data_IF_368021843998
#
_entry.id   IF_368021843998
#
_cell.length_a   1.000
_cell.length_b   1.000
_cell.length_c   1.000
_cell.angle_alpha   90.00
_cell.angle_beta   90.00
_cell.angle_gamma   90.00
#
_symmetry.space_group_name_H-M   'P 1'
#
loop_
_entity.id
_entity.type
_entity.pdbx_description
1 polymer ?
#
# COMPACT_ATOMS: atom_id res chain seq x y z
N UNK A 1 -18.07 -5.43 29.19
CA UNK A 1 -17.10 -5.37 27.87
C UNK A 1 -17.24 -6.24 27.22
N UNK A 2 -17.68 -5.99 25.88
CA UNK A 2 -17.62 -7.13 24.72
C UNK A 2 -17.25 -6.38 23.19
N UNK A 3 -15.75 -6.97 22.81
CA UNK A 3 -15.67 -6.96 21.70
C UNK A 3 -15.95 -6.93 20.89
N UNK A 4 -17.14 -8.11 20.63
CA UNK A 4 -18.05 -8.18 19.61
C UNK A 4 -19.47 -7.44 19.53
N UNK A 5 -19.42 -6.71 20.71
CA UNK A 5 -20.91 -5.59 20.47
C UNK A 5 -20.49 -4.29 20.24
N UNK A 6 -21.08 -3.53 19.38
CA UNK A 6 -21.03 -2.85 18.57
C UNK A 6 -20.77 -1.32 19.77
N UNK A 7 -21.46 -1.82 20.92
CA UNK A 7 -21.82 -1.04 22.29
C UNK A 7 -20.02 -1.07 22.98
N UNK A 8 -19.31 -1.80 22.76
CA UNK A 8 -18.18 -2.82 23.55
C UNK A 8 -16.48 -2.17 22.60
N UNK A 9 -16.60 -2.85 21.33
CA UNK A 9 -15.75 -2.80 20.12
C UNK A 9 -15.09 -1.38 20.07
N UNK A 10 -13.45 -1.06 20.31
CA UNK A 10 -12.73 -0.51 19.78
C UNK A 10 -13.26 0.27 18.48
N UNK A 11 -13.55 1.36 18.31
CA UNK A 11 -14.27 1.91 17.07
C UNK A 11 -13.24 2.23 16.25
N UNK A 12 -12.08 2.28 16.20
CA UNK A 12 -10.98 2.21 15.39
C UNK A 12 -10.24 0.90 14.68
N UNK A 13 -10.65 0.12 15.18
CA UNK A 13 -9.88 -1.41 15.10
C UNK A 13 -11.32 -2.39 14.79
N UNK A 14 -12.55 -1.73 15.32
CA UNK A 14 -14.17 -2.85 15.36
C UNK A 14 -13.61 -4.01 15.95
N UNK A 15 -12.83 -3.98 17.13
CA UNK A 15 -12.52 -4.73 18.10
C UNK A 15 -11.66 -5.96 17.78
N UNK A 16 -11.35 -6.18 16.32
CA UNK A 16 -10.12 -7.15 16.06
C UNK A 16 -8.96 -6.96 16.68
N UNK A 17 -8.41 -5.98 17.32
CA UNK A 17 -7.33 -5.53 18.21
C UNK A 17 -6.35 -5.07 17.24
N UNK A 18 -6.11 -5.20 15.77
CA UNK A 18 -5.33 -4.95 15.32
C UNK A 18 -5.83 -4.25 13.67
N UNK A 19 -4.97 -3.60 12.65
CA UNK A 19 -5.38 -2.61 11.59
C UNK A 19 -4.35 -3.39 10.49
N UNK A 20 -5.31 -3.54 9.39
CA UNK A 20 -4.29 -3.40 8.04
C UNK A 20 -3.69 -2.58 7.87
N UNK A 21 -2.46 -2.37 7.32
CA UNK A 21 -1.65 -1.14 6.73
C UNK A 21 -0.63 -1.81 5.71
N UNK A 22 -0.32 -1.03 5.01
CA UNK A 22 0.54 -0.96 4.07
C UNK A 22 2.20 -0.83 4.38
N UNK A 23 2.70 -2.02 4.21
CA UNK A 23 4.23 -1.67 4.98
C UNK A 23 5.51 -1.44 3.64
N UNK A 24 5.11 -0.37 3.87
CA UNK A 24 6.70 -0.09 2.65
C UNK A 24 7.69 -0.52 2.24
N UNK A 25 8.36 -1.57 2.93
CA UNK A 25 9.21 -2.43 2.32
C UNK A 25 8.78 -3.62 1.26
N UNK A 26 7.41 -3.86 1.50
CA UNK A 26 6.61 -4.95 0.54
C UNK A 26 6.48 -4.02 -1.03
N UNK A 27 6.22 -2.46 -0.81
CA UNK A 27 6.07 -1.72 -1.69
C UNK A 27 6.87 -1.35 -2.53
N UNK A 28 8.48 -1.53 -1.69
CA UNK A 28 9.98 -0.95 -2.39
C UNK A 28 10.88 -2.25 -1.95
N UNK A 29 10.50 -3.67 -2.32
CA UNK A 29 11.25 -4.60 -2.08
C UNK A 29 12.57 -4.64 -2.02
N UNK A 30 13.21 -3.99 -3.28
CA UNK A 30 14.69 -3.72 -4.10
C UNK A 30 14.60 -2.44 -4.21
N UNK A 31 15.58 -1.67 -3.15
CA UNK A 31 15.48 -0.22 -3.37
C UNK A 31 16.76 0.11 -4.15
N UNK A 32 17.87 -0.44 -4.56
CA UNK A 32 18.52 -0.42 -5.55
C UNK A 32 17.71 -0.25 -7.50
N UNK A 33 16.91 -1.71 -7.51
CA UNK A 33 16.02 -0.69 -8.39
C UNK A 33 15.65 0.39 -9.15
N UNK A 34 15.77 0.80 -10.45
CA UNK A 34 15.45 2.13 -10.63
C UNK A 34 13.53 2.06 -11.22
N UNK A 35 12.84 2.99 -10.74
CA UNK A 35 11.45 3.14 -11.17
C UNK A 35 11.19 2.14 -12.06
N UNK A 36 12.09 2.45 -13.74
CA UNK A 36 11.36 2.17 -14.95
C UNK A 36 11.93 0.46 -14.85
N UNK A 37 13.13 0.28 -13.91
CA UNK A 37 13.38 -1.21 -13.60
C UNK A 37 12.40 -1.98 -12.95
N UNK A 38 11.18 -1.29 -12.32
CA UNK A 38 9.97 -1.35 -11.79
C UNK A 38 10.34 -1.91 -9.88
N UNK A 39 10.88 -0.73 -9.57
CA UNK A 39 11.41 -0.60 -7.90
C UNK A 39 9.54 -0.74 -6.70
N UNK A 40 8.69 -0.09 -7.50
CA UNK A 40 7.57 -0.61 -6.95
C UNK A 40 6.60 -1.57 -7.52
N UNK A 41 6.65 -2.84 -6.42
CA UNK A 41 6.32 -3.87 -6.68
C UNK A 41 4.70 -4.01 -7.24
N UNK A 42 4.00 -3.15 -5.99
CA UNK A 42 2.72 -3.09 -6.32
C UNK A 42 2.33 -2.50 -7.69
N UNK A 43 2.94 -1.83 -8.33
CA UNK A 43 2.80 -0.79 -9.90
C UNK A 43 3.28 -1.81 -11.25
N UNK A 44 4.48 -2.73 -10.61
CA UNK A 44 5.36 -3.12 -11.98
C UNK A 44 4.39 -4.47 -12.35
N UNK A 45 4.73 -4.59 -13.88
CA UNK A 45 3.75 -5.30 -13.97
C UNK A 45 2.66 -5.14 -15.13
N UNK A 46 1.92 -3.74 -14.50
CA UNK A 46 0.56 -3.49 -14.84
C UNK A 46 0.02 -3.47 -16.40
N UNK A 47 -0.73 -4.05 -16.51
CA UNK A 47 -1.28 -4.65 -18.06
C UNK A 47 -1.57 -2.89 -19.01
N UNK A 48 -1.86 -1.69 -18.45
CA UNK A 48 -2.29 -0.68 -19.30
C UNK A 48 -1.56 0.05 -19.10
N UNK A 49 -0.06 -0.03 -18.21
CA UNK A 49 0.80 1.01 -18.60
C UNK A 49 0.31 1.99 -17.56
N UNK A 50 -0.76 2.30 -17.19
CA UNK A 50 -1.22 3.76 -16.29
C UNK A 50 -0.40 3.84 -15.55
N UNK A 51 0.28 3.01 -14.34
CA UNK A 51 1.07 3.51 -13.01
C UNK A 51 1.90 4.05 -13.88
N UNK A 52 2.72 3.43 -14.79
CA UNK A 52 3.84 4.23 -15.31
C UNK A 52 3.91 5.44 -15.95
N UNK A 53 3.32 5.78 -16.30
CA UNK A 53 3.14 7.20 -16.98
C UNK A 53 2.58 7.81 -15.64
N UNK A 54 2.09 7.78 -14.32
CA UNK A 54 1.70 8.59 -13.63
C UNK A 54 2.92 9.00 -13.13
N UNK A 55 3.35 7.72 -12.79
CA UNK A 55 4.66 7.95 -11.84
C UNK A 55 6.12 8.85 -12.81
N UNK A 56 5.98 8.80 -14.12
CA UNK A 56 6.61 9.49 -14.80
C UNK A 56 6.41 11.82 -14.74
N UNK A 57 5.05 11.58 -14.73
CA UNK A 57 4.42 12.84 -14.37
C UNK A 57 4.87 13.32 -12.93
N UNK A 58 5.15 12.29 -12.23
CA UNK A 58 5.53 12.58 -10.66
C UNK A 58 7.04 12.89 -10.72
N UNK A 59 7.68 12.47 -11.44
CA UNK A 59 9.01 12.53 -11.24
C UNK A 59 9.60 13.86 -12.50
N UNK A 60 8.74 14.03 -13.48
CA UNK A 60 9.34 15.08 -14.26
C UNK A 60 8.86 16.08 -13.79
N UNK A 61 7.84 16.72 -12.50
CA UNK A 61 7.10 18.21 -12.32
C UNK A 61 7.70 18.27 -10.96
#
# INVERSE_FOLDING_TARGET
>A
FSFNSPYGACPVCDGLGTRLEVDPELVVPNEELSIEEGAVAAWSGSRTGYWRRLLEAVVEG
#
